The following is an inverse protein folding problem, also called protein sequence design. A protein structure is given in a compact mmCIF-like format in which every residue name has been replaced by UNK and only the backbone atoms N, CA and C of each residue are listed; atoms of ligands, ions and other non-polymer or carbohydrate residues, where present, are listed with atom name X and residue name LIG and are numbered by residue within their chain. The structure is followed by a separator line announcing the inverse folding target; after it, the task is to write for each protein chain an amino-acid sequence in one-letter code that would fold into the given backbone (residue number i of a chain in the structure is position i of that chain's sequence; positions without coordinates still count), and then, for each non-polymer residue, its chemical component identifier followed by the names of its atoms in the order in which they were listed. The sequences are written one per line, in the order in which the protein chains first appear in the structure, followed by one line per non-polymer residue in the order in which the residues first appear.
data_IF_250164417146
#
_entry.id   IF_250164417146
#
_cell.length_a   1.000
_cell.length_b   1.000
_cell.length_c   1.000
_cell.angle_alpha   90.00
_cell.angle_beta   90.00
_cell.angle_gamma   90.00
#
_symmetry.space_group_name_H-M   'P 1'
#
loop_
_entity.id
_entity.type
_entity.pdbx_description
1 polymer ?
#
# COMPACT_ATOMS: atom_id res chain seq x y z
N UNK A 1 -10.31 11.09 -2.45
CA UNK A 1 -10.22 11.46 -3.82
C UNK A 1 -8.66 10.77 -4.26
N UNK A 2 -8.84 10.18 -5.78
CA UNK A 2 -7.44 9.79 -6.08
C UNK A 2 -6.91 11.31 -7.24
N UNK A 3 -5.38 11.25 -6.68
CA UNK A 3 -4.59 12.21 -7.74
C UNK A 3 -4.40 11.91 -8.73
N UNK A 4 -5.08 13.01 -9.89
CA UNK A 4 -4.64 11.97 -11.22
C UNK A 4 -3.84 11.65 -11.55
N UNK A 5 -2.30 11.98 -10.61
CA UNK A 5 -0.81 11.29 -11.30
C UNK A 5 -0.77 10.62 -10.81
N UNK A 6 -1.92 9.55 -10.28
CA UNK A 6 -1.68 8.11 -9.55
C UNK A 6 -1.74 7.27 -10.37
N UNK A 7 -1.33 5.94 -10.65
CA UNK A 7 -1.48 5.18 -12.21
C UNK A 7 -1.72 4.17 -10.91
N UNK A 8 -2.91 3.64 -11.39
CA UNK A 8 -3.73 2.34 -10.64
C UNK A 8 -4.21 1.79 -12.13
N UNK A 9 -3.29 0.37 -11.82
CA UNK A 9 -3.87 -0.87 -12.42
C UNK A 9 -5.10 -1.42 -12.61
N UNK A 10 -6.37 -1.58 -13.84
CA UNK A 10 -7.34 -1.50 -14.00
C UNK A 10 -7.66 -2.36 -13.48
N UNK A 11 -6.95 -3.48 -13.03
CA UNK A 11 -7.45 -5.19 -11.70
C UNK A 11 -7.46 -4.21 -10.71
N UNK A 12 -6.74 -3.45 -10.49
CA UNK A 12 -6.79 -3.02 -8.77
C UNK A 12 -8.13 -2.86 -8.14
N UNK A 13 -8.68 -3.08 -7.10
CA UNK A 13 -10.21 -2.98 -6.64
C UNK A 13 -9.72 -1.77 -5.52
N UNK A 14 -10.53 -0.52 -5.63
CA UNK A 14 -10.60 0.55 -4.49
C UNK A 14 -11.69 0.65 -4.13
N UNK A 15 -11.81 0.48 -2.68
CA UNK A 15 -12.86 0.73 -2.35
C UNK A 15 -13.45 2.33 -2.23
N UNK A 16 -14.46 2.36 -1.52
CA UNK A 16 -14.82 3.47 -0.89
C UNK A 16 -14.34 4.71 -0.13
N UNK A 17 -14.42 5.98 -0.61
CA UNK A 17 -13.79 6.97 0.52
C UNK A 17 -11.96 6.39 0.54
N UNK A 18 -11.49 6.25 -0.52
CA UNK A 18 -9.87 5.89 -0.13
C UNK A 18 -9.18 7.35 -0.85
N UNK A 19 -8.31 7.62 -0.68
CA UNK A 19 -7.58 8.63 -1.01
C UNK A 19 -5.65 8.38 -1.30
N UNK A 20 -5.71 8.58 -2.59
CA UNK A 20 -4.39 8.33 -3.08
C UNK A 20 -3.59 9.45 -3.84
N UNK A 21 -2.41 9.35 -2.96
CA UNK A 21 -1.50 11.18 -3.36
C UNK A 21 -1.05 11.45 -4.76
N UNK A 22 0.17 12.07 -5.04
CA UNK A 22 0.48 12.14 -6.26
C UNK A 22 1.41 11.08 -6.52
N UNK A 23 1.45 10.49 -7.91
CA UNK A 23 2.72 9.95 -8.53
C UNK A 23 2.64 8.58 -7.93
N UNK A 24 1.52 7.70 -7.03
CA UNK A 24 1.54 6.49 -6.41
C UNK A 24 1.24 5.45 -7.59
N UNK A 25 1.62 4.40 -6.92
CA UNK A 25 1.63 3.64 -8.67
C UNK A 25 0.64 2.36 -7.40
N UNK A 26 -0.37 2.01 -8.22
CA UNK A 26 -1.14 0.77 -7.31
C UNK A 26 -1.32 -0.47 -8.67
N UNK A 27 -0.34 -1.30 -8.48
CA UNK A 27 -0.05 -2.40 -9.32
C UNK A 27 -1.54 -3.17 -9.38
N UNK A 28 -1.14 -4.16 -10.54
CA UNK A 28 -2.89 -5.42 -10.41
C UNK A 28 -3.20 -6.15 -8.94
N UNK A 29 -4.53 -6.47 -8.75
CA UNK A 29 -4.62 -7.25 -7.97
C UNK A 29 -4.83 -6.67 -6.94
N UNK A 30 -4.26 -5.25 -6.47
CA UNK A 30 -4.15 -4.70 -5.33
C UNK A 30 -5.55 -4.51 -4.58
N UNK A 31 -5.43 -4.75 -3.34
CA UNK A 31 -7.44 -4.32 -2.79
C UNK A 31 -6.73 -3.32 -1.63
N UNK A 32 -7.37 -2.01 -1.41
CA UNK A 32 -7.39 -1.25 -0.70
C UNK A 32 -8.82 -0.83 -0.15
N UNK A 33 -8.69 -1.33 0.95
CA UNK A 33 -10.32 -1.19 2.06
C UNK A 33 -10.54 0.25 2.15
N UNK A 34 -12.02 0.13 2.59
CA UNK A 34 -12.64 1.37 2.25
C UNK A 34 -11.72 2.40 3.45
N UNK A 35 -11.77 4.07 3.11
CA UNK A 35 -11.55 5.13 3.69
C UNK A 35 -9.92 5.42 4.32
N UNK A 36 -9.30 4.32 3.44
CA UNK A 36 -7.31 4.63 3.91
C UNK A 36 -6.76 5.58 2.95
N UNK A 37 -6.23 5.78 3.65
CA UNK A 37 -5.24 7.03 3.23
C UNK A 37 -4.01 6.93 2.25
N UNK A 38 -3.79 6.54 1.10
CA UNK A 38 -2.28 6.53 0.43
C UNK A 38 -1.66 8.01 0.22
N UNK A 39 -0.37 8.06 1.01
CA UNK A 39 0.08 9.22 0.79
C UNK A 39 0.64 9.39 -0.80
N UNK A 40 1.83 10.49 -1.00
CA UNK A 40 2.66 10.92 -2.04
C UNK A 40 3.72 9.68 -2.65
N UNK A 41 3.83 9.04 -3.79
CA UNK A 41 4.80 8.55 -4.40
C UNK A 41 4.97 6.92 -3.62
N UNK A 42 3.59 6.58 -3.10
CA UNK A 42 3.45 5.40 -2.74
C UNK A 42 3.35 4.03 -3.67
N UNK A 43 4.57 3.11 -3.67
CA UNK A 43 4.33 2.02 -4.64
C UNK A 43 3.80 0.43 -3.89
N UNK A 44 2.90 0.32 -4.11
CA UNK A 44 1.86 -1.41 -4.01
C UNK A 44 2.36 -2.25 -5.04
N UNK A 45 2.87 -3.29 -4.86
CA UNK A 45 3.29 -4.62 -5.45
C UNK A 45 1.91 -5.15 -5.41
N UNK A 46 2.24 -5.87 -6.64
CA UNK A 46 0.75 -6.69 -7.22
C UNK A 46 0.47 -7.58 -6.41
N UNK A 47 -1.27 -7.82 -6.02
CA UNK A 47 -1.93 -8.39 -5.25
C UNK A 47 -1.60 -8.04 -3.39
N UNK A 48 -1.04 -7.66 -3.25
CA UNK A 48 -1.23 -6.67 -1.93
C UNK A 48 -2.31 -6.52 -1.66
N UNK A 49 -2.67 -6.36 0.03
CA UNK A 49 -3.71 -6.21 0.14
C UNK A 49 -3.84 -4.70 1.82
N UNK A 50 -4.53 -3.73 1.77
CA UNK A 50 -4.44 -2.96 2.40
C UNK A 50 -5.73 -2.94 3.06
N UNK A 51 -5.93 -2.83 4.49
CA UNK A 51 -7.32 -3.21 5.92
C UNK A 51 -7.82 -1.67 5.08
N UNK A 52 -8.95 -1.43 6.08
CA UNK A 52 -9.66 -0.45 5.61
C UNK A 52 -9.35 0.66 7.21
N UNK A 53 -9.69 1.92 7.00
CA UNK A 53 -9.32 3.03 7.57
C UNK A 53 -7.78 3.19 8.18
N UNK A 54 -6.86 3.08 7.23
CA UNK A 54 -5.69 2.97 7.67
C UNK A 54 -4.92 4.42 6.83
N UNK A 55 -3.45 4.46 7.29
CA UNK A 55 -2.81 5.91 6.53
C UNK A 55 -1.53 5.14 6.27
N UNK A 56 -1.18 5.75 5.13
CA UNK A 56 -0.04 4.85 4.38
C UNK A 56 0.58 6.02 4.34
N UNK A 57 2.02 6.22 4.69
CA UNK A 57 2.72 7.43 4.74
C UNK A 57 3.42 8.09 3.14
N UNK A 58 3.94 9.06 3.13
CA UNK A 58 4.53 9.56 1.69
C UNK A 58 6.12 8.47 1.68
N UNK A 59 6.36 8.28 0.24
CA UNK A 59 7.44 7.40 -0.08
C UNK A 59 7.34 6.06 0.62
N UNK A 60 5.85 5.44 0.46
CA UNK A 60 6.48 3.93 0.89
C UNK A 60 6.52 2.89 0.09
N UNK A 61 7.18 1.76 -0.19
CA UNK A 61 7.29 0.24 -0.46
C UNK A 61 6.54 -0.48 -0.37
N UNK A 62 5.40 -0.93 -0.48
CA UNK A 62 4.70 -2.25 -0.25
C UNK A 62 5.10 -3.41 -1.31
N UNK A 63 6.04 -4.42 -1.35
CA UNK A 63 6.00 -5.70 -1.57
C UNK A 63 4.93 -6.10 -2.22
N UNK A 64 4.72 -6.86 -3.45
CA UNK A 64 3.63 -7.73 -3.80
C UNK A 64 3.41 -9.07 -2.70
N UNK A 65 2.26 -8.98 -2.93
CA UNK A 65 1.27 -10.25 -1.91
C UNK A 65 1.74 -9.92 -0.59
N UNK A 66 2.23 -8.68 0.10
CA UNK A 66 1.49 -8.00 1.32
C UNK A 66 0.32 -7.85 2.16
N UNK A 67 0.11 -8.04 3.18
CA UNK A 67 -1.33 -7.70 3.69
C UNK A 67 -1.05 -6.54 4.83
N UNK A 68 -1.18 -5.27 4.44
CA UNK A 68 -1.13 -4.30 5.60
C UNK A 68 -2.28 -4.26 6.24
N UNK A 69 -2.10 -4.41 8.25
CA UNK A 69 -3.22 -4.53 8.71
C UNK A 69 -3.17 -2.89 9.99
N UNK A 70 -1.60 -2.57 9.67
CA UNK A 70 -1.71 -1.31 10.84
C UNK A 70 -1.01 0.18 9.74
N UNK A 71 -1.02 1.00 9.86
CA UNK A 71 -0.65 2.28 9.54
C UNK A 71 0.67 2.13 9.53
N UNK A 72 1.57 2.92 8.24
CA UNK A 72 2.99 2.97 7.70
C UNK A 72 3.25 4.15 7.66
N UNK A 73 4.50 4.51 8.41
CA UNK A 73 5.12 5.62 8.58
C UNK A 73 5.83 6.32 7.20
N UNK A 74 6.13 7.24 6.64
CA UNK A 74 6.59 7.94 5.83
C UNK A 74 8.42 6.75 5.41
N UNK A 75 8.30 6.56 4.23
CA UNK A 75 10.04 6.39 3.91
C UNK A 75 9.86 5.13 4.29
N UNK A 76 8.55 4.49 4.36
CA UNK A 76 9.32 2.74 4.77
C UNK A 76 8.87 1.76 4.00
N UNK A 77 9.71 0.81 3.56
CA UNK A 77 9.30 -0.58 2.93
C UNK A 77 9.30 -2.05 3.85
N UNK A 78 8.32 -2.50 3.58
CA UNK A 78 7.61 -3.03 4.36
C UNK A 78 6.85 -4.85 3.37
N UNK A 79 6.88 -5.50 3.75
CA UNK A 79 6.49 -6.83 3.13
C UNK A 79 5.91 -8.04 4.11
N UNK A 80 5.15 -8.76 3.59
CA UNK A 80 4.61 -10.07 4.34
C UNK A 80 3.18 -10.50 4.80
N UNK A 81 3.02 -10.72 5.47
CA UNK A 81 1.72 -10.74 6.52
C UNK A 81 1.66 -11.33 7.84
N UNK A 82 1.29 -10.24 8.45
CA UNK A 82 0.99 -8.45 8.08
C UNK A 82 2.38 -7.94 7.78
N UNK A 83 2.35 -7.07 6.94
CA UNK A 83 3.06 -6.56 6.35
C UNK A 83 3.92 -5.66 7.32
N UNK A 84 5.29 -6.12 7.75
CA UNK A 84 6.59 -5.27 8.42
C UNK A 84 7.45 -5.18 7.54
N UNK A 85 8.51 -4.06 8.24
CA UNK A 85 9.88 -3.54 7.79
C UNK A 85 10.65 -4.98 7.43
N UNK A 86 11.52 -4.57 5.84
CA UNK A 86 11.96 -5.61 5.25
C UNK A 86 13.09 -6.25 6.22
N UNK A 87 13.61 -5.89 6.91
CA UNK A 87 14.93 -6.55 7.73
C UNK A 87 14.16 -7.49 8.65
N UNK A 88 12.91 -6.98 9.38
CA UNK A 88 12.24 -7.40 10.43
C UNK A 88 11.57 -8.95 9.97
N UNK A 89 11.12 -8.78 8.41
CA UNK A 89 10.62 -9.80 7.83
C UNK A 89 11.57 -10.85 7.82
N UNK A 90 12.85 -10.72 6.76
CA UNK A 90 13.92 -11.40 6.59
C UNK A 90 14.98 -12.04 8.00
N UNK A 91 14.81 -11.29 8.73
CA UNK A 91 15.29 -11.98 10.01
C UNK A 91 14.46 -13.28 10.80
N UNK A 92 13.43 -12.42 10.97
CA UNK A 92 12.05 -13.87 11.27
C UNK A 92 12.14 -14.96 10.81
N UNK A 93 12.55 -14.91 8.72
CA UNK A 93 12.16 -16.17 8.08
C UNK A 93 13.72 -16.39 7.44
N UNK A 94 14.76 -16.52 8.58
CA UNK A 94 16.10 -17.44 8.15
C UNK A 94 15.66 -18.39 8.61
#
# INVERSE_FOLDING_TARGET
MIHKTAIIDSKAKISSNVKIGVNSIIAGQVGIAGSSVIGNNVKIGGQAGISGHLKIGDNVEIAGGSGVIKDIPNNSKVMGYPAKNIREFLKDNR
#
